data_IF_768076647334
#
_entry.id   IF_768076647334
#
_cell.length_a   1.000
_cell.length_b   1.000
_cell.length_c   1.000
_cell.angle_alpha   90.00
_cell.angle_beta   90.00
_cell.angle_gamma   90.00
#
_symmetry.space_group_name_H-M   'P 1'
#
loop_
_entity.id
_entity.type
_entity.pdbx_description
1 polymer ?
#
# COMPACT_ATOMS: atom_id res chain seq x y z
N UNK A 1 -18.46 -56.84 11.74
CA UNK A 1 -17.94 -56.31 10.60
C UNK A 1 -17.16 -55.92 9.91
N UNK A 2 -16.49 -56.57 8.22
CA UNK A 2 -15.58 -57.30 8.06
C UNK A 2 -14.38 -56.80 7.92
N UNK A 3 -13.06 -57.17 8.13
CA UNK A 3 -11.85 -56.35 8.31
C UNK A 3 -11.68 -55.75 6.94
N UNK A 4 -12.00 -56.11 5.82
CA UNK A 4 -12.08 -55.34 4.68
C UNK A 4 -12.80 -54.43 4.53
N UNK A 5 -13.78 -53.53 5.67
CA UNK A 5 -14.30 -52.21 5.73
C UNK A 5 -13.60 -51.79 6.63
N UNK A 6 -12.72 -52.32 7.59
CA UNK A 6 -12.09 -51.33 8.37
C UNK A 6 -11.24 -50.99 7.70
N UNK A 7 -10.05 -51.91 6.82
CA UNK A 7 -9.63 -51.15 6.03
C UNK A 7 -9.48 -49.99 5.07
N UNK A 8 -11.09 -50.25 4.39
CA UNK A 8 -11.13 -49.05 3.49
C UNK A 8 -11.13 -48.14 3.98
N UNK A 9 -11.99 -47.60 5.33
CA UNK A 9 -12.45 -46.64 6.24
C UNK A 9 -11.09 -45.92 6.64
N UNK A 10 -9.87 -47.23 7.43
CA UNK A 10 -8.64 -46.11 7.34
C UNK A 10 -7.86 -45.72 6.19
N UNK A 11 -8.08 -46.03 5.06
CA UNK A 11 -7.06 -45.94 3.64
C UNK A 11 -8.19 -44.84 3.28
N UNK A 12 -9.46 -44.16 3.66
CA UNK A 12 -10.05 -43.16 3.15
C UNK A 12 -9.66 -42.38 4.07
N UNK A 13 -9.49 -42.58 5.51
CA UNK A 13 -9.32 -41.34 6.18
C UNK A 13 -7.56 -41.13 6.12
N UNK A 14 -6.84 -41.79 5.99
CA UNK A 14 -5.62 -42.01 5.37
C UNK A 14 -5.15 -40.59 4.57
N UNK A 15 -6.02 -41.12 3.17
CA UNK A 15 -5.92 -39.78 2.26
C UNK A 15 -6.66 -38.75 2.23
N UNK A 16 -7.79 -38.22 3.12
CA UNK A 16 -8.50 -37.49 3.50
C UNK A 16 -7.48 -36.24 4.01
N UNK A 17 -6.34 -37.10 5.28
CA UNK A 17 -5.49 -36.35 6.09
C UNK A 17 -4.52 -36.15 5.29
N UNK A 18 -3.76 -36.92 4.49
CA UNK A 18 -3.12 -36.16 3.45
C UNK A 18 -3.51 -34.95 2.68
N UNK A 19 -4.86 -34.99 1.93
CA UNK A 19 -4.96 -34.06 1.11
C UNK A 19 -5.63 -32.70 1.81
N UNK A 20 -6.11 -32.80 3.13
CA UNK A 20 -6.25 -31.51 4.21
C UNK A 20 -4.84 -30.76 4.76
N UNK A 21 -4.04 -31.62 4.54
CA UNK A 21 -2.88 -30.93 5.35
C UNK A 21 -1.71 -30.20 4.37
N UNK A 22 -2.06 -30.70 2.90
CA UNK A 22 -1.66 -30.49 1.91
C UNK A 22 -2.43 -28.92 1.63
N UNK A 23 -4.00 -29.05 1.52
CA UNK A 23 -4.43 -27.37 1.51
C UNK A 23 -4.22 -26.64 2.67
N UNK A 24 -4.11 -27.00 4.00
CA UNK A 24 -3.75 -25.83 4.81
C UNK A 24 -2.32 -25.54 4.66
N UNK A 25 -1.54 -26.43 4.20
CA UNK A 25 -0.11 -26.06 4.08
C UNK A 25 0.36 -24.91 3.50
N UNK A 26 -0.40 -25.10 2.24
CA UNK A 26 -0.05 -24.21 1.01
C UNK A 26 -0.74 -22.69 1.78
N UNK A 27 0.21 -21.75 1.84
CA UNK A 27 -0.26 -19.86 2.54
C UNK A 27 -0.59 -19.46 1.23
N UNK A 28 -1.82 -19.35 1.90
CA UNK A 28 -2.96 -18.46 1.02
C UNK A 28 -2.84 -17.32 0.15
N UNK A 29 -2.67 -17.82 -0.99
CA UNK A 29 -2.09 -16.95 -2.22
C UNK A 29 -2.56 -15.51 -2.13
N UNK A 30 -3.32 -15.00 -1.02
CA UNK A 30 -3.34 -13.45 -0.54
C UNK A 30 -2.60 -13.28 0.68
N UNK A 31 -1.13 -13.99 1.06
CA UNK A 31 -0.38 -13.69 1.76
C UNK A 31 0.95 -12.97 1.07
N UNK A 32 1.46 -13.62 -0.10
CA UNK A 32 2.54 -12.93 -1.08
C UNK A 32 2.30 -11.33 -1.34
N UNK A 33 0.56 -11.27 -1.71
CA UNK A 33 -0.08 -10.01 -2.72
C UNK A 33 0.22 -9.06 -1.21
N UNK A 34 -0.22 -9.14 0.04
CA UNK A 34 -0.23 -8.14 1.02
C UNK A 34 0.91 -7.84 1.40
N UNK A 35 1.71 -8.87 1.38
CA UNK A 35 3.33 -8.10 1.90
C UNK A 35 4.17 -7.59 0.22
N UNK A 36 3.94 -8.28 -0.80
CA UNK A 36 4.52 -7.86 -2.17
C UNK A 36 3.67 -6.20 -2.38
N UNK A 37 2.36 -5.72 -1.74
CA UNK A 37 2.17 -4.24 -2.19
C UNK A 37 2.41 -3.16 -0.64
N UNK A 38 2.40 -4.09 0.01
CA UNK A 38 3.18 -3.05 1.36
C UNK A 38 4.46 -2.96 1.37
N UNK A 39 5.74 -3.58 0.46
CA UNK A 39 7.25 -3.61 0.38
C UNK A 39 6.97 -2.37 -0.90
N UNK A 40 6.14 -2.72 -1.89
CA UNK A 40 5.83 -1.30 -3.00
C UNK A 40 5.68 0.12 -1.98
N UNK A 41 4.56 -0.16 -1.20
CA UNK A 41 4.36 1.48 -0.66
C UNK A 41 5.42 2.02 0.04
N UNK A 42 6.01 0.75 1.30
CA UNK A 42 7.53 1.60 1.54
C UNK A 42 8.52 1.85 0.36
N UNK A 43 8.49 1.15 -0.52
CA UNK A 43 9.80 1.69 -1.62
C UNK A 43 9.45 2.99 -2.14
N UNK A 44 7.96 3.24 -2.52
CA UNK A 44 7.55 4.76 -2.85
C UNK A 44 7.71 5.80 -1.91
N UNK A 45 7.69 5.40 -0.53
CA UNK A 45 7.33 6.24 0.31
C UNK A 45 8.70 6.52 1.10
N UNK A 46 10.00 6.06 0.72
CA UNK A 46 11.45 5.80 0.62
C UNK A 46 11.76 7.02 -0.53
N UNK A 47 11.34 6.59 -1.47
CA UNK A 47 11.90 7.61 -3.11
C UNK A 47 10.91 8.21 -3.18
N UNK A 48 9.73 8.79 -2.68
CA UNK A 48 9.29 9.89 -2.64
C UNK A 48 9.19 10.66 -1.23
N UNK A 49 10.12 11.30 -0.95
CA UNK A 49 10.25 12.24 0.37
C UNK A 49 9.61 13.44 -0.24
N UNK A 50 9.28 14.16 0.21
CA UNK A 50 8.30 15.55 -0.50
C UNK A 50 9.54 16.48 0.05
N UNK A 51 9.93 17.24 -0.52
CA UNK A 51 11.20 18.31 -0.34
C UNK A 51 10.66 19.27 1.42
N UNK A 52 11.10 18.92 2.19
CA UNK A 52 9.90 20.30 3.50
C UNK A 52 11.37 20.48 3.48
N UNK A 53 10.74 21.91 3.44
CA UNK A 53 11.79 23.51 3.91
C UNK A 53 11.43 22.89 5.61
N UNK A 54 12.87 23.01 5.77
CA UNK A 54 13.32 23.27 7.49
C UNK A 54 12.35 24.19 8.20
N UNK A 55 12.01 25.52 7.54
CA UNK A 55 10.75 26.62 8.13
C UNK A 55 9.35 26.43 7.64
N UNK A 56 9.11 25.21 6.83
CA UNK A 56 7.80 24.50 6.43
C UNK A 56 7.24 23.74 7.91
N UNK A 57 6.46 24.36 8.59
CA UNK A 57 5.34 24.07 9.58
C UNK A 57 4.22 23.66 8.82
N UNK A 58 4.35 22.12 9.72
CA UNK A 58 3.36 20.87 9.20
C UNK A 58 1.52 21.59 8.44
N UNK A 59 1.23 23.37 9.07
CA UNK A 59 0.42 24.36 8.06
C UNK A 59 0.99 25.46 8.01
N UNK A 60 2.21 25.54 7.02
CA UNK A 60 2.80 26.61 6.61
C UNK A 60 1.44 27.31 5.07
N UNK A 61 0.64 27.79 5.64
CA UNK A 61 -0.70 28.32 5.18
C UNK A 61 0.17 28.82 4.07
N UNK A 62 1.27 29.81 3.76
CA UNK A 62 1.66 30.63 3.11
C UNK A 62 2.01 30.07 2.08
N UNK A 63 2.61 29.03 1.88
CA UNK A 63 3.46 27.80 1.05
C UNK A 63 2.01 27.32 -0.07
N UNK A 64 1.30 26.71 1.15
CA UNK A 64 -0.27 26.20 0.38
C UNK A 64 -0.78 27.41 -0.44
N UNK A 65 -0.94 28.35 0.35
CA UNK A 65 -1.64 29.32 -0.38
C UNK A 65 -0.62 29.97 -1.51
N UNK A 66 0.49 30.05 -2.05
CA UNK A 66 1.15 30.30 -2.96
C UNK A 66 1.25 29.42 -4.05
N UNK A 67 1.37 27.81 -3.54
CA UNK A 67 1.10 26.81 -4.56
C UNK A 67 -0.80 27.17 -5.23
N UNK A 68 -1.49 27.62 -4.23
CA UNK A 68 -3.10 27.31 -4.57
C UNK A 68 -3.10 28.52 -6.21
N UNK A 69 -2.44 29.93 -5.55
CA UNK A 69 -2.34 30.76 -6.63
C UNK A 69 -1.48 30.49 -7.69
N UNK A 70 -0.13 30.04 -7.62
CA UNK A 70 0.79 29.63 -8.88
C UNK A 70 0.05 28.36 -9.57
N UNK A 71 -1.03 27.66 -9.36
CA UNK A 71 -2.17 26.73 -9.99
C UNK A 71 -3.51 27.96 -10.55
N UNK A 72 -3.35 28.55 -9.97
CA UNK A 72 -4.70 29.60 -10.29
C UNK A 72 -4.43 30.74 -10.33
N UNK A 73 -3.99 31.45 -11.73
CA UNK A 73 -3.48 32.57 -11.82
C UNK A 73 -4.25 33.73 -11.78
N UNK A 74 -5.77 33.73 -11.50
CA UNK A 74 -6.71 33.91 -11.57
C UNK A 74 -6.63 34.68 -10.06
N UNK A 75 -6.40 34.07 -9.37
CA UNK A 75 -6.70 34.58 -8.22
C UNK A 75 -4.98 35.13 -7.04
N UNK A 76 -4.39 35.05 -8.03
CA UNK A 76 -3.21 36.02 -7.47
C UNK A 76 -3.84 37.79 -7.80
N UNK A 77 -2.85 38.26 -6.30
CA UNK A 77 -3.25 39.84 -6.38
C UNK A 77 -2.40 40.10 -7.84
N UNK A 78 -2.88 41.66 -7.67
CA UNK A 78 -1.81 42.77 -8.78
C UNK A 78 -0.40 42.81 -8.65
N UNK A 79 -0.26 42.68 -6.97
CA UNK A 79 0.78 42.95 -6.41
C UNK A 79 1.86 41.26 -6.01
N UNK A 80 1.32 40.46 -6.23
CA UNK A 80 1.99 39.35 -6.04
C UNK A 80 2.14 38.90 -8.09
N UNK A 81 1.70 38.94 -8.72
CA UNK A 81 1.97 39.21 -9.86
C UNK A 81 3.01 40.30 -10.75
N UNK A 82 3.32 40.87 -9.99
CA UNK A 82 4.49 42.01 -10.39
C UNK A 82 5.60 41.27 -9.22
N UNK A 83 5.95 40.75 -8.17
CA UNK A 83 6.90 39.83 -7.74
C UNK A 83 7.26 39.34 -8.54
N UNK A 84 6.30 37.61 -9.23
CA UNK A 84 6.70 36.80 -9.88
C UNK A 84 7.32 37.54 -11.21
N UNK A 85 7.16 38.54 -12.13
CA UNK A 85 7.41 38.92 -13.01
C UNK A 85 8.98 39.86 -12.38
N UNK A 86 9.21 40.07 -11.44
CA UNK A 86 10.72 40.66 -11.45
C UNK A 86 11.92 39.43 -10.46
N UNK A 87 11.13 38.14 -10.35
CA UNK A 87 11.79 36.99 -9.91
C UNK A 87 12.95 36.10 -11.24
#
# INVERSE_FOLDING_TARGET
MSVAKNVALVAVGAVGAVFAVNQLAKPAKTHGIAAAMRRQLDEYNMSVQPEQDPNDTIFDRTKILNDVKARKPWNMTYADKERVKRE
#
